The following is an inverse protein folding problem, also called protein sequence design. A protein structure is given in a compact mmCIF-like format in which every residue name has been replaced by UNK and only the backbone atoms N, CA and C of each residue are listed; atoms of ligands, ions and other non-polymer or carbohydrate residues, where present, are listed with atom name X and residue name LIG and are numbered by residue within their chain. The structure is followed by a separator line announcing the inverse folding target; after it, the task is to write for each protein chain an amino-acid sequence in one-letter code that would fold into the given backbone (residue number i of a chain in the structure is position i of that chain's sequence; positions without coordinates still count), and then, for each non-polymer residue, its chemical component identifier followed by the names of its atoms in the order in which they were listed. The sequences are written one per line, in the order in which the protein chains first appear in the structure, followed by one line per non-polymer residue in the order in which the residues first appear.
data_IF_288413638582
#
_entry.id   IF_288413638582
#
_cell.length_a   1.000
_cell.length_b   1.000
_cell.length_c   1.000
_cell.angle_alpha   90.00
_cell.angle_beta   90.00
_cell.angle_gamma   90.00
#
_symmetry.space_group_name_H-M   'P 1'
#
loop_
_entity.id
_entity.type
_entity.pdbx_description
1 polymer ?
#
# COMPACT_ATOMS: atom_id res chain seq x y z
N UNK A 1 93.94 -3.28 9.48
CA UNK A 1 94.16 -4.90 8.52
C UNK A 1 92.38 -4.92 8.15
N UNK A 2 92.59 -4.79 7.07
CA UNK A 2 90.84 -5.22 6.12
C UNK A 2 90.13 -3.92 6.04
N UNK A 3 90.39 -2.76 4.88
CA UNK A 3 90.05 -3.22 3.77
C UNK A 3 88.65 -3.24 3.20
N UNK A 4 87.99 -2.34 2.25
CA UNK A 4 87.01 -1.88 1.71
C UNK A 4 85.49 -2.62 1.31
N UNK A 5 84.75 -1.87 1.15
CA UNK A 5 84.33 -1.61 -0.52
C UNK A 5 82.72 -1.01 -0.43
N UNK A 6 83.00 0.35 -1.54
CA UNK A 6 82.15 0.72 -2.24
C UNK A 6 81.22 0.26 -2.84
N UNK A 7 79.25 0.60 -2.97
CA UNK A 7 78.78 0.45 -3.61
C UNK A 7 77.33 1.09 -3.62
N UNK A 8 76.87 1.50 -5.11
CA UNK A 8 76.13 2.46 -4.81
C UNK A 8 74.74 2.48 -5.62
N UNK A 9 73.81 3.27 -5.57
CA UNK A 9 72.94 3.15 -6.30
C UNK A 9 71.32 2.01 -5.82
N UNK A 10 70.20 2.58 -5.90
CA UNK A 10 68.93 3.37 -6.73
C UNK A 10 68.26 4.40 -5.64
N UNK A 11 67.71 4.94 -6.67
CA UNK A 11 66.30 6.06 -5.99
C UNK A 11 65.32 4.87 -6.39
N UNK A 12 63.89 4.91 -5.69
CA UNK A 12 62.75 4.80 -6.12
C UNK A 12 62.11 5.47 -5.71
N UNK A 13 61.04 6.16 -6.74
CA UNK A 13 59.56 6.80 -6.45
C UNK A 13 58.97 6.07 -6.16
N UNK A 14 58.05 6.50 -4.73
CA UNK A 14 57.02 6.13 -4.10
C UNK A 14 56.42 7.25 -4.80
N UNK A 15 55.17 6.50 -5.39
CA UNK A 15 53.87 7.13 -6.00
C UNK A 15 53.16 7.13 -4.75
N UNK A 16 52.93 8.42 -3.69
CA UNK A 16 52.26 9.16 -3.10
C UNK A 16 50.49 9.17 -4.06
N UNK A 17 49.81 7.85 -3.09
CA UNK A 17 48.31 7.27 -3.55
C UNK A 17 47.62 8.66 -3.20
N UNK A 18 46.43 9.45 -3.41
CA UNK A 18 46.05 9.90 -3.04
C UNK A 18 44.94 9.17 -2.74
N UNK A 19 43.97 8.98 -2.02
CA UNK A 19 42.85 8.51 -1.49
C UNK A 19 41.89 8.88 -2.03
N UNK A 20 41.27 9.77 -2.46
CA UNK A 20 39.72 10.74 -2.74
C UNK A 20 39.03 9.61 -1.98
N UNK A 21 38.51 10.24 -0.73
CA UNK A 21 37.29 9.58 0.24
C UNK A 21 35.92 10.44 -0.14
N UNK A 22 34.93 9.61 -1.10
CA UNK A 22 34.22 10.11 -1.75
C UNK A 22 33.13 9.69 -0.55
N UNK A 23 33.02 10.73 -0.18
CA UNK A 23 31.61 11.44 1.05
C UNK A 23 30.15 10.94 0.36
N UNK A 24 29.89 9.49 0.73
CA UNK A 24 28.75 9.11 0.04
C UNK A 24 27.68 9.72 1.11
N UNK A 25 27.25 11.09 1.16
CA UNK A 25 26.09 11.49 1.43
C UNK A 25 24.52 10.75 1.13
N UNK A 26 24.85 9.73 2.07
CA UNK A 26 23.54 8.75 2.28
C UNK A 26 22.45 9.78 2.80
N UNK A 27 21.22 10.39 1.98
CA UNK A 27 20.33 10.83 2.10
C UNK A 27 19.35 10.18 2.81
N UNK A 28 18.77 10.72 3.89
CA UNK A 28 18.03 10.08 5.12
C UNK A 28 16.90 9.50 4.25
N UNK A 29 16.73 8.21 3.90
CA UNK A 29 15.25 7.25 3.12
C UNK A 29 14.20 7.77 4.35
N UNK A 30 14.29 8.49 4.97
CA UNK A 30 13.13 8.15 6.18
C UNK A 30 12.04 9.81 6.30
N UNK A 31 11.77 10.35 4.57
CA UNK A 31 11.25 11.11 4.89
C UNK A 31 10.16 10.95 3.98
N UNK A 32 9.94 9.73 3.12
CA UNK A 32 9.34 8.81 2.64
C UNK A 32 7.59 8.26 2.92
N UNK A 33 7.55 7.87 4.34
CA UNK A 33 6.88 6.82 4.68
C UNK A 33 5.71 7.08 5.13
N UNK A 34 5.50 8.69 5.60
CA UNK A 34 3.88 9.01 5.57
C UNK A 34 3.32 9.79 4.33
N UNK A 35 3.65 9.43 3.22
CA UNK A 35 2.60 10.12 1.72
C UNK A 35 3.02 8.70 1.10
N UNK A 36 1.87 7.64 1.38
CA UNK A 36 1.90 6.71 0.64
C UNK A 36 0.55 7.65 -0.63
N UNK A 37 1.21 7.50 -1.93
CA UNK A 37 0.48 7.92 -2.79
C UNK A 37 -1.03 7.11 -3.08
N UNK A 38 -1.00 5.56 -2.87
CA UNK A 38 -2.22 4.46 -2.65
C UNK A 38 -2.86 5.10 -0.98
N UNK A 39 -4.26 5.43 -1.42
CA UNK A 39 -4.91 5.72 -0.10
C UNK A 39 -6.82 5.33 -0.38
N UNK A 40 -7.31 5.19 0.93
CA UNK A 40 -8.52 4.45 0.81
C UNK A 40 -9.31 5.81 0.80
N UNK A 41 -10.44 5.72 -0.49
CA UNK A 41 -10.67 6.98 -0.99
C UNK A 41 -12.04 6.81 -0.12
N UNK A 42 -12.63 5.76 -0.04
CA UNK A 42 -14.19 6.10 0.67
C UNK A 42 -14.90 4.28 0.56
N UNK A 43 -15.44 4.06 1.66
CA UNK A 43 -16.08 2.30 1.81
C UNK A 43 -17.71 2.83 1.85
N UNK A 44 -18.22 1.99 1.09
CA UNK A 44 -19.95 1.62 1.53
C UNK A 44 -20.05 0.23 2.44
N UNK A 45 -19.97 0.43 3.65
CA UNK A 45 -19.78 -0.14 4.91
C UNK A 45 -21.34 -0.79 5.11
N UNK A 46 -22.26 -0.17 4.15
CA UNK A 46 -23.67 -0.97 4.61
C UNK A 46 -24.17 -1.22 3.32
N UNK A 47 -24.59 -2.40 2.90
CA UNK A 47 -24.79 -2.65 1.60
C UNK A 47 -26.18 -2.20 1.60
N UNK A 48 -26.70 -1.36 0.38
CA UNK A 48 -28.23 -0.59 0.14
C UNK A 48 -29.07 -1.95 -0.08
N UNK A 49 -30.09 -1.84 1.11
CA UNK A 49 -31.10 -2.69 1.18
C UNK A 49 -30.60 -3.88 2.73
N UNK A 50 -31.77 -4.59 2.73
CA UNK A 50 -31.69 -5.27 4.02
C UNK A 50 -30.51 -6.32 4.09
N UNK A 51 -29.53 -6.61 4.77
CA UNK A 51 -28.59 -7.72 5.18
C UNK A 51 -28.70 -8.41 4.23
N UNK A 52 -28.72 -9.68 3.33
CA UNK A 52 -28.60 -10.71 2.94
C UNK A 52 -27.21 -11.26 2.37
N UNK A 53 -26.41 -11.97 3.50
CA UNK A 53 -25.59 -13.09 3.12
C UNK A 53 -25.62 -14.11 2.25
N UNK A 54 -26.74 -14.11 1.35
CA UNK A 54 -26.87 -15.65 0.30
C UNK A 54 -25.66 -15.21 -0.67
N UNK A 55 -24.80 -15.85 -0.89
CA UNK A 55 -23.92 -16.18 -1.77
C UNK A 55 -24.74 -15.97 -3.25
N UNK A 56 -25.55 -16.08 -3.64
CA UNK A 56 -26.48 -16.17 -4.80
C UNK A 56 -27.41 -15.03 -4.18
N UNK A 57 -28.15 -13.93 -5.06
CA UNK A 57 -28.84 -12.97 -4.78
C UNK A 57 -28.64 -12.11 -3.15
N UNK A 58 -27.80 -12.16 -2.69
CA UNK A 58 -27.61 -11.71 -1.98
C UNK A 58 -26.82 -10.41 -2.09
N UNK A 59 -26.70 -9.06 -1.28
CA UNK A 59 -26.24 -7.99 -1.45
C UNK A 59 -24.69 -7.78 -0.67
N UNK A 60 -23.98 -8.54 0.18
CA UNK A 60 -22.78 -8.51 0.27
C UNK A 60 -21.72 -7.89 -0.37
N UNK A 61 -21.93 -8.00 -2.15
CA UNK A 61 -20.84 -7.39 -2.88
C UNK A 61 -21.24 -6.14 -3.32
N UNK A 62 -22.09 -5.23 -2.63
CA UNK A 62 -22.03 -4.04 -2.54
C UNK A 62 -21.79 -3.73 -1.28
N UNK A 63 -21.20 -4.39 -0.47
CA UNK A 63 -20.12 -3.63 0.46
C UNK A 63 -18.62 -3.56 -0.51
N UNK A 64 -18.27 -2.44 0.10
CA UNK A 64 -16.80 -2.02 -0.98
C UNK A 64 -16.14 -1.30 -0.11
N UNK A 65 -14.63 -1.44 -0.36
CA UNK A 65 -13.52 -0.15 0.12
C UNK A 65 -13.25 0.11 -1.09
N UNK A 66 -12.98 1.34 -1.88
CA UNK A 66 -12.51 1.95 -3.21
C UNK A 66 -11.04 2.29 -2.46
N UNK A 67 -10.21 2.08 -3.10
CA UNK A 67 -8.62 2.83 -2.93
C UNK A 67 -8.25 2.92 -4.24
N UNK A 68 -7.70 4.01 -3.94
CA UNK A 68 -7.20 4.88 -5.32
C UNK A 68 -5.45 5.36 -5.04
N UNK A 69 -5.14 5.75 -6.23
CA UNK A 69 -3.84 6.08 -6.56
C UNK A 69 -3.91 7.31 -7.06
N UNK A 70 -3.65 8.05 -6.00
CA UNK A 70 -3.49 9.56 -5.71
C UNK A 70 -1.95 10.24 -6.15
N UNK A 71 -1.05 9.06 -6.66
CA UNK A 71 0.21 10.09 -7.11
C UNK A 71 -0.45 10.92 -8.54
N UNK A 72 0.29 11.55 -8.67
CA UNK A 72 0.13 12.05 -10.38
C UNK A 72 1.12 12.03 -11.51
N UNK A 73 2.38 10.72 -11.37
CA UNK A 73 3.01 10.30 -12.17
C UNK A 73 3.10 8.62 -12.32
N UNK A 74 2.99 8.20 -10.69
CA UNK A 74 3.70 6.58 -10.68
C UNK A 74 2.33 5.84 -10.65
N UNK A 75 2.32 4.98 -11.76
CA UNK A 75 1.73 3.40 -11.26
C UNK A 75 1.65 2.86 -10.32
N UNK A 76 0.94 2.20 -9.61
CA UNK A 76 1.18 1.54 -8.44
C UNK A 76 0.23 -0.23 -8.47
N UNK A 77 1.60 -1.04 -8.62
CA UNK A 77 0.78 -2.45 -8.36
C UNK A 77 0.46 -3.11 -7.16
N UNK A 78 -1.06 -3.19 -6.91
CA UNK A 78 -1.63 -3.96 -5.83
C UNK A 78 -0.78 -5.19 -5.27
N UNK A 79 -0.10 -6.03 -5.82
CA UNK A 79 0.10 -7.32 -5.46
C UNK A 79 0.99 -7.35 -4.05
N UNK A 80 0.49 -8.09 -3.28
CA UNK A 80 1.29 -7.95 -1.25
C UNK A 80 0.49 -7.16 -0.69
N UNK A 81 -0.45 -6.16 -1.50
CA UNK A 81 -0.90 -5.11 -0.54
C UNK A 81 -2.46 -5.62 0.63
N UNK A 82 -2.66 -5.16 1.25
CA UNK A 82 -3.07 -5.75 2.29
C UNK A 82 -4.65 -4.86 3.05
N UNK A 83 -5.68 -5.26 2.44
CA UNK A 83 -6.64 -4.52 3.46
C UNK A 83 -7.28 -5.53 4.56
N UNK A 84 -7.15 -4.71 6.21
CA UNK A 84 -7.89 -5.32 7.10
C UNK A 84 -8.77 -4.37 7.77
N UNK A 85 -9.65 -5.40 8.49
CA UNK A 85 -10.39 -4.41 9.72
C UNK A 85 -9.58 -5.04 11.19
N UNK A 86 -10.41 -3.51 12.12
CA UNK A 86 -9.85 -3.87 13.67
C UNK A 86 -10.27 -5.46 13.89
N UNK A 87 -11.13 -6.02 13.20
CA UNK A 87 -11.98 -7.26 13.84
C UNK A 87 -11.26 -8.42 13.61
N UNK A 88 -10.36 -8.26 12.41
CA UNK A 88 -9.35 -9.70 11.57
C UNK A 88 -9.59 -10.24 10.39
N UNK A 89 -10.86 -9.44 10.06
CA UNK A 89 -10.77 -9.51 8.26
C UNK A 89 -9.70 -9.02 7.59
N UNK A 90 -9.28 -10.16 6.64
CA UNK A 90 -8.36 -9.69 6.23
C UNK A 90 -8.77 -10.36 4.13
N UNK A 91 -7.90 -9.00 3.43
CA UNK A 91 -7.78 -9.51 2.34
C UNK A 91 -6.36 -9.28 1.68
N UNK A 92 -5.72 -9.89 0.69
CA UNK A 92 -4.69 -9.51 0.28
C UNK A 92 -4.56 -9.80 -1.60
N UNK A 93 -4.52 -8.95 -1.76
CA UNK A 93 -4.02 -9.17 -3.49
C UNK A 93 -2.82 -9.81 -4.32
N UNK A 94 -3.26 -11.22 -4.23
CA UNK A 94 -2.17 -12.04 -4.21
C UNK A 94 -1.64 -11.81 -5.89
N UNK A 95 -2.61 -11.53 -6.82
CA UNK A 95 -2.67 -10.93 -7.94
C UNK A 95 -1.89 -10.17 -8.54
N UNK A 96 -1.47 -9.59 -9.51
CA UNK A 96 -1.07 -8.30 -10.18
C UNK A 96 -2.56 -7.44 -9.98
N UNK A 97 -2.14 -6.18 -9.74
CA UNK A 97 -3.53 -5.37 -10.08
C UNK A 97 -3.16 -3.87 -10.38
N UNK A 98 -2.37 -2.99 -11.75
CA UNK A 98 -2.36 -1.61 -11.39
C UNK A 98 -2.86 -0.40 -11.87
N UNK A 99 -2.56 0.34 -10.69
CA UNK A 99 -3.24 1.49 -10.94
C UNK A 99 -2.99 2.56 -11.19
N UNK A 100 -2.89 3.02 -12.23
CA UNK A 100 -2.61 4.26 -12.76
C UNK A 100 -2.10 5.90 -12.33
N UNK A 101 -1.70 6.55 -12.66
CA UNK A 101 -2.01 8.36 -11.60
C UNK A 101 -3.73 8.52 -11.52
N UNK A 102 -4.20 8.63 -10.89
CA UNK A 102 -5.94 8.94 -10.64
C UNK A 102 -6.59 7.68 -10.59
N UNK A 103 -6.34 6.72 -10.99
CA UNK A 103 -7.28 5.30 -11.16
C UNK A 103 -7.54 4.63 -9.54
N UNK A 104 -7.84 3.70 -9.26
CA UNK A 104 -8.61 3.22 -8.21
C UNK A 104 -9.31 1.91 -8.74
N UNK A 105 -8.63 1.11 -7.88
CA UNK A 105 -9.84 -0.05 -7.65
C UNK A 105 -11.03 -0.51 -6.78
N UNK A 106 -11.74 -0.98 -7.09
CA UNK A 106 -12.90 -1.31 -5.59
C UNK A 106 -12.93 -2.95 -5.31
N UNK A 107 -12.44 -3.17 -4.02
CA UNK A 107 -12.79 -4.30 -3.36
C UNK A 107 -13.83 -4.58 -2.60
N UNK A 108 -14.49 -5.51 -3.05
CA UNK A 108 -16.47 -5.72 -3.43
C UNK A 108 -16.08 -7.06 -2.25
N UNK A 109 -17.03 -7.12 -1.59
CA UNK A 109 -17.29 -7.99 -0.80
C UNK A 109 -18.33 -9.60 -1.57
N UNK A 110 -18.71 -10.08 -0.86
CA UNK A 110 -19.11 -11.44 -2.12
C UNK A 110 -18.18 -11.99 -3.07
N UNK A 111 -18.64 -12.85 -3.94
CA UNK A 111 -18.15 -13.68 -4.94
C UNK A 111 -18.03 -13.03 -6.07
N UNK A 112 -17.31 -12.81 -7.07
CA UNK A 112 -16.98 -12.05 -8.27
C UNK A 112 -16.01 -12.95 -9.01
N UNK A 113 -15.38 -12.16 -9.93
CA UNK A 113 -14.51 -12.25 -10.96
C UNK A 113 -13.61 -11.38 -10.60
N UNK A 114 -12.17 -11.48 -10.17
CA UNK A 114 -11.14 -9.84 -10.38
C UNK A 114 -10.85 -9.88 -11.73
N UNK A 115 -10.72 -8.63 -12.02
CA UNK A 115 -10.62 -7.77 -13.13
C UNK A 115 -9.99 -6.16 -13.14
N UNK A 116 -8.59 -6.38 -13.15
CA UNK A 116 -7.66 -5.29 -13.74
C UNK A 116 -8.54 -4.17 -14.02
N UNK A 117 -8.82 -4.79 -15.50
CA UNK A 117 -10.03 -3.54 -16.97
C UNK A 117 -10.95 -3.10 -16.54
N UNK A 118 -11.54 -3.31 -15.00
CA UNK A 118 -13.09 -3.15 -14.37
C UNK A 118 -12.64 -2.71 -12.95
N UNK A 119 -11.14 -2.90 -12.82
CA UNK A 119 -10.90 -2.37 -11.10
C UNK A 119 -11.60 -2.47 -10.18
N UNK A 120 -12.01 -3.87 -10.37
CA UNK A 120 -12.97 -4.36 -9.28
C UNK A 120 -12.21 -5.90 -8.69
N UNK A 121 -12.04 -6.28 -7.41
CA UNK A 121 -11.94 -7.57 -6.96
C UNK A 121 -13.02 -7.71 -5.87
N UNK A 122 -12.89 -9.20 -5.58
CA UNK A 122 -13.45 -9.63 -4.88
C UNK A 122 -12.89 -10.22 -3.81
N UNK A 123 -13.29 -10.15 -2.31
CA UNK A 123 -13.46 -11.13 -1.44
C UNK A 123 -13.15 -12.64 -1.27
N UNK A 124 -14.46 -13.17 -2.16
CA UNK A 124 -14.61 -14.37 -2.52
C UNK A 124 -15.53 -14.91 -1.39
N UNK A 125 -16.08 -14.24 -0.18
CA UNK A 125 -16.83 -14.42 0.81
C UNK A 125 -18.09 -13.71 0.67
N UNK A 126 -19.02 -14.25 1.25
CA UNK A 126 -20.23 -14.05 1.40
C UNK A 126 -20.72 -13.17 2.58
N UNK A 127 -20.17 -13.24 3.38
CA UNK A 127 -20.43 -12.73 4.81
C UNK A 127 -19.82 -11.00 4.69
N UNK A 128 -20.88 -10.04 5.72
CA UNK A 128 -20.28 -9.18 5.35
C UNK A 128 -18.66 -8.26 6.24
N UNK A 129 -18.05 -7.69 5.52
CA UNK A 129 -17.18 -7.44 5.59
C UNK A 129 -16.84 -6.15 6.66
N UNK A 130 -17.35 -4.85 6.37
CA UNK A 130 -17.50 -4.05 7.18
C UNK A 130 -18.44 -3.71 8.59
N UNK A 131 -18.94 -3.33 9.31
CA UNK A 131 -19.21 -3.05 10.43
C UNK A 131 -20.41 -2.01 10.44
N UNK A 132 -21.73 -2.09 10.32
CA UNK A 132 -22.75 -1.05 10.34
C UNK A 132 -22.63 0.14 11.19
N UNK A 133 -22.27 -0.20 12.43
CA UNK A 133 -21.91 0.95 13.56
C UNK A 133 -20.94 1.69 13.35
N UNK A 134 -19.74 0.89 13.55
CA UNK A 134 -18.38 1.40 13.15
C UNK A 134 -17.05 0.08 12.78
N UNK A 135 -16.05 0.91 12.13
CA UNK A 135 -15.10 -0.17 11.71
C UNK A 135 -13.79 0.96 11.87
N UNK A 136 -12.71 0.29 11.87
CA UNK A 136 -11.54 0.62 11.56
C UNK A 136 -10.80 0.04 10.11
N UNK A 137 -10.57 0.45 9.08
CA UNK A 137 -9.97 0.03 7.66
C UNK A 137 -8.39 0.45 8.06
N UNK A 138 -7.99 -0.47 6.96
CA UNK A 138 -6.20 -0.52 7.33
C UNK A 138 -6.05 -0.95 5.77
N UNK A 139 -5.51 0.12 5.45
CA UNK A 139 -4.64 -0.29 3.82
C UNK A 139 -2.77 -0.52 4.84
N UNK A 140 -2.02 -1.42 4.35
CA UNK A 140 -0.77 -1.82 4.08
C UNK A 140 -0.27 -2.33 2.98
N UNK A 141 0.99 -1.65 2.66
CA UNK A 141 2.34 -2.38 2.36
C UNK A 141 2.13 -3.47 1.62
N UNK A 142 2.80 -3.71 1.10
CA UNK A 142 3.81 -5.24 1.04
C UNK A 142 4.55 -5.45 1.95
N UNK A 143 5.43 -4.70 2.38
CA UNK A 143 6.55 -4.53 3.51
C UNK A 143 6.07 -4.68 4.96
N UNK A 144 4.28 -4.59 4.84
CA UNK A 144 4.29 -4.38 6.59
C UNK A 144 3.75 -2.82 6.61
N UNK A 145 4.44 -2.27 6.57
CA UNK A 145 4.15 -0.68 6.79
C UNK A 145 2.89 0.05 6.12
N UNK A 146 2.07 0.74 7.28
CA UNK A 146 0.65 1.34 6.77
C UNK A 146 0.71 2.15 5.73
N UNK A 147 0.16 1.58 4.55
CA UNK A 147 -0.47 2.89 3.63
C UNK A 147 -1.46 3.68 4.08
N UNK A 148 -2.31 3.56 4.56
CA UNK A 148 -3.54 4.29 4.95
C UNK A 148 -4.61 3.50 6.17
N UNK A 149 -5.00 4.58 6.80
CA UNK A 149 -5.81 3.68 7.90
C UNK A 149 -6.82 4.80 7.73
N UNK A 150 -8.50 4.58 8.06
CA UNK A 150 -9.43 5.24 8.64
C UNK A 150 -10.13 4.83 9.57
N UNK A 151 -10.97 5.43 10.30
CA UNK A 151 -12.05 4.72 11.52
C UNK A 151 -13.23 5.82 11.29
N UNK A 152 -14.36 4.82 11.19
CA UNK A 152 -15.79 5.82 11.00
C UNK A 152 -16.91 5.21 12.54
N UNK A 153 -17.45 5.85 12.33
CA UNK A 153 -19.03 5.76 13.02
C UNK A 153 -19.57 5.86 12.54
N UNK A 154 -21.10 5.60 12.13
CA UNK A 154 -22.41 5.77 11.00
C UNK A 154 -22.94 6.84 11.54
N UNK A 155 -23.21 6.84 13.43
CA UNK A 155 -23.66 8.58 13.27
C UNK A 155 -22.53 9.87 13.21
N UNK A 156 -21.04 9.73 13.13
CA UNK A 156 -20.33 10.93 13.02
C UNK A 156 -19.95 11.06 11.16
N UNK A 157 -19.86 9.90 10.62
CA UNK A 157 -19.60 10.22 9.23
C UNK A 157 -20.04 9.95 8.18
N UNK A 158 -21.72 9.20 8.41
CA UNK A 158 -22.67 8.92 7.23
C UNK A 158 -24.11 9.70 7.47
N UNK A 159 -23.84 11.13 7.65
CA UNK A 159 -24.77 12.13 7.45
C UNK A 159 -26.18 12.09 6.83
N UNK A 160 -26.32 11.48 5.82
CA UNK A 160 -26.74 11.27 4.86
C UNK A 160 -27.41 9.85 4.58
N UNK A 161 -27.15 9.00 5.67
CA UNK A 161 -27.55 7.52 5.94
C UNK A 161 -27.68 6.77 4.82
N UNK A 162 -26.76 6.46 3.95
CA UNK A 162 -26.36 6.02 2.57
C UNK A 162 -25.93 4.58 2.43
N UNK A 163 -25.27 4.42 3.93
CA UNK A 163 -24.24 3.77 4.13
C UNK A 163 -22.49 3.80 3.24
N UNK A 164 -22.24 4.87 3.13
CA UNK A 164 -20.85 5.04 1.89
C UNK A 164 -20.39 6.10 2.85
N UNK A 165 -18.91 6.83 2.90
CA UNK A 165 -18.20 7.19 3.42
C UNK A 165 -17.10 7.98 2.76
N UNK A 166 -16.98 8.87 2.34
CA UNK A 166 -15.69 9.39 1.25
C UNK A 166 -14.48 9.87 2.87
N UNK A 167 -13.21 9.28 2.24
CA UNK A 167 -12.15 9.82 3.04
C UNK A 167 -11.47 10.65 2.50
N UNK A 168 -11.20 10.44 1.38
CA UNK A 168 -10.34 11.57 0.35
C UNK A 168 -10.95 11.63 -1.08
N UNK A 169 -10.21 12.84 -1.80
CA UNK A 169 -11.48 13.01 -2.45
C UNK A 169 -10.08 13.15 -3.91
#
# INVERSE_FOLDING_TARGET
MQIRTTLAATSALSVSAVAAVALLTAAPAYATEYSSALKVRGVQYDAPGRDDNRCSGGNTSQEYVTIKNYSRTATVNLKGYVVKDKTGNRFTFTKSHSLQPGDYVRLRGGKGTDSDAKNVVYRNNCNFMWNNDKDTIYLYKPSGAHADTHAYTKSSNDRDGNGYISFHS
#
